data_IF_626309898126
#
_entry.id   IF_626309898126
#
_cell.length_a   1.000
_cell.length_b   1.000
_cell.length_c   1.000
_cell.angle_alpha   90.00
_cell.angle_beta   90.00
_cell.angle_gamma   90.00
#
_symmetry.space_group_name_H-M   'P 1'
#
loop_
_entity.id
_entity.type
_entity.pdbx_description
1 polymer ?
#
# COMPACT_ATOMS: atom_id res chain seq x y z
N UNK A 1 6.86 -16.48 26.48
CA UNK A 1 7.07 -15.77 25.63
C UNK A 1 6.11 -15.68 24.43
N UNK A 2 5.31 -16.25 24.32
CA UNK A 2 4.31 -16.22 23.42
C UNK A 2 3.26 -14.55 23.32
N UNK A 3 2.97 -14.45 24.87
CA UNK A 3 2.57 -13.54 25.32
C UNK A 3 3.49 -12.08 25.07
N UNK A 4 4.45 -11.67 25.15
CA UNK A 4 5.15 -10.96 24.69
C UNK A 4 5.39 -10.67 22.94
N UNK A 5 4.98 -11.57 21.97
CA UNK A 5 5.43 -11.73 20.81
C UNK A 5 3.97 -10.98 20.88
N UNK A 6 2.68 -10.83 21.07
CA UNK A 6 1.67 -10.52 20.72
C UNK A 6 1.86 -9.29 21.15
N UNK A 7 1.65 -8.63 22.07
CA UNK A 7 1.89 -7.15 22.46
C UNK A 7 2.71 -6.64 21.54
N UNK A 8 3.89 -7.24 20.95
CA UNK A 8 5.15 -6.33 20.26
C UNK A 8 4.12 -6.02 18.81
N UNK A 9 3.20 -6.90 18.27
CA UNK A 9 2.82 -6.93 17.17
C UNK A 9 1.73 -5.45 16.75
N UNK A 10 1.08 -4.93 17.67
CA UNK A 10 0.51 -4.26 17.54
C UNK A 10 1.25 -2.64 17.52
N UNK A 11 2.70 -2.50 17.86
CA UNK A 11 3.47 -1.19 18.17
C UNK A 11 4.45 -1.79 16.61
N UNK A 12 4.37 -2.44 15.57
CA UNK A 12 5.02 -2.95 14.61
C UNK A 12 4.57 -1.62 13.04
N UNK A 13 5.60 -1.10 12.74
CA UNK A 13 5.54 0.10 12.13
C UNK A 13 5.58 -0.49 10.47
N UNK A 14 4.55 -0.29 9.71
CA UNK A 14 4.53 -0.38 8.67
C UNK A 14 4.34 0.74 7.54
N UNK A 15 4.77 1.62 8.06
CA UNK A 15 5.41 2.84 7.24
C UNK A 15 5.91 3.29 8.22
N UNK A 16 7.62 3.39 7.63
CA UNK A 16 8.60 4.09 8.33
C UNK A 16 8.68 5.35 8.11
N UNK A 17 8.01 6.07 6.62
CA UNK A 17 8.20 7.23 6.27
C UNK A 17 7.27 8.29 7.48
N UNK A 18 6.35 8.02 7.41
CA UNK A 18 4.88 7.90 8.33
C UNK A 18 5.14 7.69 9.93
N UNK A 19 5.81 7.13 10.05
CA UNK A 19 5.88 6.18 11.67
C UNK A 19 4.11 5.46 11.86
N UNK A 20 3.80 5.49 10.91
CA UNK A 20 2.58 4.28 11.41
C UNK A 20 2.49 2.71 11.56
N UNK A 21 2.45 2.62 12.83
CA UNK A 21 2.24 1.95 13.29
C UNK A 21 1.05 0.22 12.90
N UNK A 22 1.15 -1.09 13.30
CA UNK A 22 -0.13 -1.81 12.28
C UNK A 22 -1.18 -1.30 13.46
N UNK A 23 -1.27 -1.01 14.76
CA UNK A 23 -2.65 -0.59 15.50
C UNK A 23 -3.21 0.92 14.68
N UNK A 24 -2.28 1.72 14.53
CA UNK A 24 -2.86 2.96 13.66
C UNK A 24 -3.60 2.35 12.36
N UNK A 25 -3.40 1.82 11.75
CA UNK A 25 -4.00 1.13 10.52
C UNK A 25 -5.47 -0.14 10.56
N UNK A 26 -5.27 -0.76 12.02
CA UNK A 26 -6.25 -1.56 11.74
C UNK A 26 -7.55 -0.82 12.89
N UNK A 27 -7.29 0.19 13.30
CA UNK A 27 -7.82 0.90 14.21
C UNK A 27 -8.86 1.95 12.50
N UNK A 28 -8.19 1.94 12.31
CA UNK A 28 -8.69 2.95 10.85
C UNK A 28 -9.57 2.16 10.23
N UNK A 29 -8.79 1.07 9.74
CA UNK A 29 -10.07 -0.02 9.22
C UNK A 29 -11.00 -0.33 9.68
N UNK A 30 -11.30 -0.59 10.78
CA UNK A 30 -12.43 -0.83 11.81
C UNK A 30 -13.34 0.28 11.90
N UNK A 31 -12.95 1.80 11.75
CA UNK A 31 -13.69 2.47 11.54
C UNK A 31 -14.55 3.04 9.93
N UNK A 32 -13.47 2.51 9.07
CA UNK A 32 -13.69 2.36 7.70
C UNK A 32 -14.39 1.13 7.41
N UNK A 33 -15.12 0.48 7.55
CA UNK A 33 -15.44 -1.21 6.91
C UNK A 33 -15.31 -1.16 5.55
N UNK A 34 -15.50 -0.03 4.64
CA UNK A 34 -15.79 0.21 3.23
C UNK A 34 -14.89 1.59 2.78
N UNK A 35 -13.72 1.83 3.33
CA UNK A 35 -12.78 2.71 2.71
C UNK A 35 -11.98 2.10 1.95
N UNK A 36 -11.87 2.84 1.00
CA UNK A 36 -10.43 2.60 0.01
C UNK A 36 -8.68 2.60 0.98
N UNK A 37 -7.97 1.96 0.44
CA UNK A 37 -6.87 2.59 0.54
C UNK A 37 -6.51 4.50 0.13
N UNK A 38 -7.04 5.07 -0.52
CA UNK A 38 -6.95 6.17 -0.77
C UNK A 38 -7.64 6.89 0.71
N UNK A 39 -8.81 6.12 0.77
CA UNK A 39 -9.13 6.58 2.35
C UNK A 39 -8.50 7.02 3.36
N UNK A 40 -8.15 5.74 3.66
CA UNK A 40 -7.00 5.55 4.42
C UNK A 40 -5.57 6.11 4.36
N UNK A 41 -5.18 6.35 3.44
CA UNK A 41 -4.33 7.44 3.08
C UNK A 41 -4.55 8.65 3.56
N UNK A 42 -5.83 9.55 3.44
CA UNK A 42 -6.10 10.64 4.01
C UNK A 42 -5.84 10.63 5.40
N UNK A 43 -6.49 10.30 5.92
CA UNK A 43 -6.41 9.52 7.28
C UNK A 43 -4.70 9.34 7.90
N UNK A 44 -4.52 8.55 7.72
CA UNK A 44 -3.28 8.08 8.10
C UNK A 44 -1.77 8.26 7.84
N UNK A 45 -2.02 9.00 6.28
CA UNK A 45 -0.77 9.43 5.50
C UNK A 45 -0.16 8.22 4.86
N UNK A 46 -0.55 7.20 4.59
CA UNK A 46 -0.37 5.91 4.18
C UNK A 46 0.16 6.18 2.38
N UNK A 47 1.63 6.25 2.34
CA UNK A 47 2.24 6.53 1.31
C UNK A 47 2.36 7.37 0.27
N UNK A 48 1.88 8.66 1.78
CA UNK A 48 2.67 9.76 1.54
C UNK A 48 4.26 10.33 1.77
N UNK A 49 4.77 9.41 2.34
CA UNK A 49 6.50 9.69 2.24
C UNK A 49 7.27 9.23 1.35
N UNK A 50 8.72 9.91 1.07
CA UNK A 50 9.63 10.05 -0.11
C UNK A 50 9.01 8.50 -0.88
N UNK A 51 9.15 7.35 -0.20
CA UNK A 51 8.89 5.95 -1.05
C UNK A 51 7.41 6.01 -1.91
N UNK A 52 6.53 6.98 -1.60
CA UNK A 52 5.28 7.04 -2.67
C UNK A 52 4.33 5.63 -2.31
N UNK A 53 4.59 4.72 -1.05
CA UNK A 53 4.16 3.80 -0.42
C UNK A 53 4.61 2.52 -1.51
N UNK A 54 6.14 2.38 -1.22
CA UNK A 54 6.39 1.20 -2.20
C UNK A 54 6.71 -0.12 -1.22
N UNK A 55 6.79 0.27 0.34
CA UNK A 55 6.96 -0.45 1.22
C UNK A 55 5.52 -0.50 1.39
N UNK A 56 5.31 0.40 2.35
CA UNK A 56 3.73 -0.01 3.35
C UNK A 56 2.34 0.03 2.64
N UNK A 57 2.70 -0.47 0.97
CA UNK A 57 1.40 -0.97 0.22
C UNK A 57 1.19 -2.48 0.44
N UNK A 58 2.35 -2.77 0.61
CA UNK A 58 2.46 -4.32 0.92
C UNK A 58 1.81 -4.69 1.85
N UNK A 59 2.39 -3.92 3.00
CA UNK A 59 1.88 -4.40 4.57
C UNK A 59 0.41 -4.19 4.78
N UNK A 60 -0.27 -2.68 4.07
CA UNK A 60 -1.29 -2.47 4.26
C UNK A 60 -2.28 -3.37 3.77
N UNK A 61 -2.34 -4.00 2.67
CA UNK A 61 -2.77 -5.13 1.59
C UNK A 61 -2.78 -6.30 2.67
N UNK A 62 -1.53 -6.67 3.10
CA UNK A 62 -2.05 -7.53 3.79
C UNK A 62 -2.33 -7.66 5.28
N UNK A 63 -2.13 -6.73 5.60
CA UNK A 63 -3.61 -6.47 6.90
C UNK A 63 -4.66 -6.04 6.92
N UNK A 64 -5.11 -5.52 5.48
CA UNK A 64 -5.93 -5.27 5.05
C UNK A 64 -7.10 -7.22 5.03
N UNK A 65 -6.38 -7.82 4.08
CA UNK A 65 -6.68 -9.18 4.12
C UNK A 65 -7.06 -9.90 5.43
N UNK A 66 -5.83 -9.81 6.10
CA UNK A 66 -5.80 -10.39 7.27
C UNK A 66 -7.37 -9.84 8.50
N UNK A 67 -7.75 -8.99 8.37
CA UNK A 67 -8.90 -8.10 8.78
C UNK A 67 -9.97 -8.45 8.28
N UNK A 68 -10.19 -9.17 7.14
CA UNK A 68 -11.53 -9.30 6.46
C UNK A 68 -11.60 -8.31 5.21
N UNK A 69 -11.33 -7.14 5.38
CA UNK A 69 -11.28 -5.75 4.88
C UNK A 69 -11.54 -5.75 3.19
N UNK A 70 -10.35 -6.75 2.47
CA UNK A 70 -10.47 -6.61 1.32
C UNK A 70 -10.58 -8.61 0.70
N UNK A 71 -10.53 -8.67 -0.31
CA UNK A 71 -10.99 -10.45 -1.00
C UNK A 71 -9.68 -10.59 -1.32
N UNK A 72 -9.18 -11.76 -1.04
CA UNK A 72 -8.03 -12.13 -1.81
C UNK A 72 -7.75 -11.79 -3.76
N UNK A 73 -8.86 -12.19 -4.16
CA UNK A 73 -9.08 -12.00 -5.76
C UNK A 73 -8.94 -10.20 -5.77
N UNK A 74 -9.24 -9.51 -5.31
CA UNK A 74 -8.94 -8.12 -5.40
C UNK A 74 -7.98 -7.75 -4.79
N UNK A 75 -7.58 -7.92 -3.70
CA UNK A 75 -6.16 -7.26 -3.02
C UNK A 75 -4.51 -7.00 -3.88
N UNK A 76 -4.34 -7.66 -4.90
CA UNK A 76 -3.52 -7.44 -6.11
C UNK A 76 -3.74 -6.56 -6.91
N UNK A 77 -5.52 -6.56 -7.30
CA UNK A 77 -5.86 -5.07 -7.79
C UNK A 77 -5.63 -3.88 -7.33
N UNK A 78 -6.17 -3.70 -6.02
CA UNK A 78 -6.37 -2.66 -4.82
C UNK A 78 -5.06 -2.28 -4.48
N UNK A 79 -4.02 -2.75 -4.74
CA UNK A 79 -2.56 -2.51 -4.46
C UNK A 79 -2.14 -1.85 -5.32
N UNK A 80 -2.60 -2.23 -6.74
CA UNK A 80 -1.77 -1.88 -8.00
C UNK A 80 -2.54 -0.51 -8.34
N UNK A 81 -3.80 -0.58 -7.72
CA UNK A 81 -4.42 1.21 -7.72
C UNK A 81 -3.68 2.38 -6.87
N UNK A 82 -3.57 1.66 -6.23
CA UNK A 82 -3.06 2.44 -5.30
C UNK A 82 -1.72 3.18 -5.57
N UNK A 83 -0.90 2.26 -6.25
CA UNK A 83 0.46 2.27 -6.25
C UNK A 83 0.26 3.45 -7.39
N UNK A 84 -0.48 3.02 -8.22
CA UNK A 84 -0.42 3.96 -9.85
C UNK A 84 -0.89 5.27 -9.24
N UNK A 85 -1.87 5.05 -8.44
CA UNK A 85 -2.29 6.69 -8.39
C UNK A 85 -1.42 7.56 -7.60
N UNK A 86 -0.53 6.61 -6.84
CA UNK A 86 0.59 7.66 -6.29
C UNK A 86 1.60 8.14 -6.92
N UNK A 87 2.20 7.25 -8.04
CA UNK A 87 3.29 7.57 -8.97
C UNK A 87 2.63 8.25 -10.09
N UNK A 88 1.64 8.47 -10.62
CA UNK A 88 1.20 9.00 -12.14
C UNK A 88 1.27 10.51 -11.64
N UNK A 89 1.67 11.14 -10.26
CA UNK A 89 1.25 12.52 -10.16
C UNK A 89 3.28 12.49 -9.76
N UNK A 90 3.42 12.40 -10.07
CA UNK A 90 5.25 12.09 -10.04
C UNK A 90 5.63 12.35 -11.08
N UNK A 91 6.03 11.59 -12.30
CA UNK A 91 6.24 11.93 -13.63
C UNK A 91 6.28 13.35 -13.78
N UNK A 92 5.36 14.05 -13.59
CA UNK A 92 5.55 15.71 -14.32
C UNK A 92 6.05 16.48 -13.66
N UNK A 93 6.85 16.27 -12.74
CA UNK A 93 8.04 16.67 -11.76
C UNK A 93 9.06 16.30 -11.37
N UNK A 94 9.49 14.87 -12.06
CA UNK A 94 10.93 14.17 -11.98
C UNK A 94 11.73 15.00 -13.24
N UNK A 95 12.99 14.75 -12.99
CA UNK A 95 13.74 15.09 -14.19
C UNK A 95 15.12 14.35 -14.27
N UNK A 96 15.88 14.30 -14.54
CA UNK A 96 17.45 13.59 -14.93
C UNK A 96 16.99 12.09 -13.67
N UNK A 97 17.94 12.48 -13.23
CA UNK A 97 18.30 10.76 -12.47
C UNK A 97 17.34 10.16 -11.99
N UNK A 98 16.23 11.17 -11.21
CA UNK A 98 14.95 10.89 -10.62
C UNK A 98 14.21 10.11 -11.58
N UNK A 99 14.32 9.89 -12.97
CA UNK A 99 13.40 9.78 -13.89
C UNK A 99 13.99 7.97 -13.67
N UNK A 100 14.84 8.16 -13.95
CA UNK A 100 15.54 6.47 -14.14
C UNK A 100 15.68 5.86 -12.63
N UNK A 101 15.36 6.47 -11.56
CA UNK A 101 15.55 5.75 -10.18
C UNK A 101 14.00 5.67 -10.11
N UNK A 102 12.88 5.91 -10.93
CA UNK A 102 11.40 5.67 -10.53
C UNK A 102 11.09 4.70 -11.47
N UNK A 103 11.87 4.90 -12.91
CA UNK A 103 12.01 3.48 -13.59
C UNK A 103 11.74 2.44 -13.37
N UNK A 104 13.17 2.22 -12.46
CA UNK A 104 14.50 1.00 -11.81
C UNK A 104 13.23 0.34 -10.76
N UNK A 105 12.62 1.55 -9.78
CA UNK A 105 11.54 1.24 -8.59
C UNK A 105 10.57 0.45 -9.10
N UNK A 106 9.75 0.82 -10.34
CA UNK A 106 8.50 0.33 -11.38
C UNK A 106 9.24 -0.94 -11.39
N UNK A 107 10.15 -1.04 -12.02
CA UNK A 107 11.17 -2.16 -12.93
C UNK A 107 10.57 -3.61 -11.42
N UNK A 108 11.65 -2.95 -10.62
CA UNK A 108 11.68 -4.44 -9.64
C UNK A 108 9.84 -4.20 -8.58
N UNK A 109 9.54 -3.26 -8.58
CA UNK A 109 7.95 -3.66 -7.91
C UNK A 109 7.06 -4.86 -8.88
N UNK A 110 7.49 -4.72 -10.24
CA UNK A 110 6.74 -5.31 -11.35
C UNK A 110 7.11 -6.86 -11.55
N UNK A 111 8.71 -7.13 -11.44
CA UNK A 111 9.30 -8.77 -11.23
C UNK A 111 9.29 -8.83 -9.64
N UNK A 112 9.41 -8.13 -8.54
CA UNK A 112 9.42 -8.79 -7.03
C UNK A 112 7.67 -9.48 -6.95
N UNK A 113 6.81 -8.44 -7.93
CA UNK A 113 5.43 -8.91 -7.17
C UNK A 113 4.52 -9.52 -7.99
N UNK A 114 4.89 -9.72 -9.46
CA UNK A 114 4.53 -10.15 -10.44
C UNK A 114 3.21 -9.35 -11.27
N UNK A 115 3.15 -8.42 -10.72
CA UNK A 115 2.48 -7.34 -11.71
C UNK A 115 1.99 -7.25 -12.61
N UNK A 116 2.75 -7.50 -13.51
CA UNK A 116 3.19 -7.31 -15.33
C UNK A 116 1.33 -8.44 -15.20
N UNK A 117 1.37 -9.49 -14.78
CA UNK A 117 0.64 -10.57 -14.82
C UNK A 117 -0.73 -10.25 -14.49
N UNK A 118 -1.06 -9.31 -13.66
CA UNK A 118 -2.35 -8.76 -13.01
C UNK A 118 -3.24 -8.64 -14.27
N UNK A 119 -4.23 -8.47 -13.73
CA UNK A 119 -5.80 -8.27 -14.76
C UNK A 119 -5.38 -6.96 -15.64
N UNK A 120 -5.57 -6.64 -17.13
CA UNK A 120 -5.60 -5.31 -17.22
C UNK A 120 -6.75 -4.26 -16.48
N UNK A 121 -6.53 -2.89 -16.84
CA UNK A 121 -7.72 -2.62 -15.78
C UNK A 121 -9.07 -2.29 -16.46
N UNK A 122 -8.95 -2.89 -17.63
CA UNK A 122 -10.54 -3.24 -18.59
C UNK A 122 -11.03 -3.82 -17.60
N UNK A 123 -11.25 -4.72 -16.34
CA UNK A 123 -12.19 -5.10 -15.19
C UNK A 123 -12.20 -3.86 -14.47
N UNK A 124 -13.21 -3.16 -14.53
CA UNK A 124 -13.60 -2.12 -13.40
C UNK A 124 -13.35 -2.58 -12.39
N UNK A 125 -12.60 -2.06 -11.41
CA UNK A 125 -12.31 -2.63 -9.87
C UNK A 125 -13.78 -1.81 -9.16
N UNK A 126 -14.82 -1.87 -9.53
CA UNK A 126 -15.98 -1.10 -8.75
C UNK A 126 -15.66 -1.03 -7.32
N UNK A 127 -15.17 0.28 -6.74
CA UNK A 127 -15.41 0.18 -5.65
C UNK A 127 -16.58 0.38 -4.39
#
# INVERSE_FOLDING_TARGET
LEAREHDRTEDQIICECELMSRKMFTDALAEQPRGSFDDLRRQLRLGMGPCQGGFCSLRATALALEADHIDVERASGLMKLFLKNRWIGLWPILYGDQVRQTALDNWIFQGTLDVEHLPQPEQEVEL
#
